data_IF_293791091519
#
_entry.id   IF_293791091519
#
_cell.length_a   1.000
_cell.length_b   1.000
_cell.length_c   1.000
_cell.angle_alpha   90.00
_cell.angle_beta   90.00
_cell.angle_gamma   90.00
#
_symmetry.space_group_name_H-M   'P 1'
#
loop_
_entity.id
_entity.type
_entity.pdbx_description
1 polymer ?
#
# COMPACT_ATOMS: atom_id res chain seq x y z
N UNK A 1 -0.84 23.32 23.41
CA UNK A 1 -1.59 21.71 23.83
C UNK A 1 -0.91 20.38 22.51
N UNK A 2 -1.05 19.16 22.73
CA UNK A 2 -0.67 18.43 22.05
C UNK A 2 -1.49 18.37 20.72
N UNK A 3 -0.88 18.73 19.39
CA UNK A 3 -1.71 18.26 18.31
C UNK A 3 -1.40 16.87 17.54
N UNK A 4 -2.22 16.50 16.59
CA UNK A 4 -1.85 15.87 15.54
C UNK A 4 -1.16 15.89 14.48
N UNK A 5 -0.21 15.45 14.40
CA UNK A 5 0.92 15.24 13.00
C UNK A 5 0.05 14.21 11.76
N UNK A 6 -0.65 14.49 10.76
CA UNK A 6 -0.96 13.19 9.65
C UNK A 6 0.14 13.50 8.85
N UNK A 7 0.54 12.67 7.93
CA UNK A 7 1.47 12.23 7.05
C UNK A 7 0.57 11.43 6.14
N UNK A 8 0.54 11.94 4.56
CA UNK A 8 -0.13 11.04 4.02
C UNK A 8 0.32 10.98 2.95
N UNK A 9 0.99 9.76 2.42
CA UNK A 9 1.55 9.43 1.16
C UNK A 9 1.24 8.62 -0.01
N UNK A 10 0.39 9.59 -1.43
CA UNK A 10 -0.43 8.80 -2.16
C UNK A 10 0.49 7.65 -3.02
N UNK A 11 0.05 6.69 -3.66
CA UNK A 11 0.32 6.01 -4.64
C UNK A 11 0.64 7.02 -5.92
N UNK A 12 1.69 6.01 -6.62
CA UNK A 12 2.00 6.98 -7.95
C UNK A 12 0.94 7.06 -8.63
N UNK A 13 1.08 8.29 -8.67
CA UNK A 13 0.61 9.03 -10.35
C UNK A 13 0.64 9.71 -11.11
N UNK A 14 1.10 10.02 -12.62
CA UNK A 14 1.93 10.49 -13.16
C UNK A 14 1.14 11.96 -13.44
N UNK A 15 -0.07 12.07 -12.81
CA UNK A 15 -0.95 13.08 -13.20
C UNK A 15 -1.82 13.50 -11.68
N UNK A 16 -2.18 14.75 -11.20
CA UNK A 16 -3.54 14.75 -9.89
C UNK A 16 -4.30 15.41 -11.18
N UNK A 17 -4.89 14.16 -12.20
CA UNK A 17 -5.92 14.16 -12.89
C UNK A 17 -7.25 13.55 -12.31
N UNK A 18 -8.28 13.55 -12.66
CA UNK A 18 -9.74 13.65 -12.18
C UNK A 18 -9.95 12.13 -11.78
N UNK A 19 -8.96 11.57 -11.35
CA UNK A 19 -9.28 10.11 -10.85
C UNK A 19 -8.27 10.18 -9.15
N UNK A 20 -9.67 9.92 -8.48
CA UNK A 20 -9.24 10.52 -6.95
C UNK A 20 -9.07 9.00 -6.03
N UNK A 21 -7.42 8.92 -5.49
CA UNK A 21 -6.69 7.87 -5.01
C UNK A 21 -8.04 7.77 -3.58
N UNK A 22 -7.76 7.18 -2.79
CA UNK A 22 -8.58 7.44 -1.35
C UNK A 22 -7.27 7.95 -0.11
N UNK A 23 -5.96 8.09 -0.52
CA UNK A 23 -5.37 8.94 0.62
C UNK A 23 -5.73 10.34 -0.37
N UNK A 24 -5.92 11.03 -1.36
CA UNK A 24 -6.23 11.99 -1.97
C UNK A 24 -7.72 12.29 -1.21
N UNK A 25 -8.63 11.32 -1.72
CA UNK A 25 -10.10 11.25 -0.54
C UNK A 25 -9.83 11.89 1.26
N UNK A 26 -9.10 11.04 1.57
CA UNK A 26 -8.40 10.70 2.97
C UNK A 26 -8.23 12.75 2.91
N UNK A 27 -7.36 12.99 2.30
CA UNK A 27 -6.42 14.20 2.56
C UNK A 27 -7.60 15.49 2.74
N UNK A 28 -8.53 15.26 1.61
CA UNK A 28 -10.08 15.90 1.39
C UNK A 28 -10.88 16.10 2.93
N UNK A 29 -11.19 14.81 3.67
CA UNK A 29 -12.15 14.71 4.62
C UNK A 29 -11.03 15.36 6.00
N UNK A 30 -9.92 15.56 6.11
CA UNK A 30 -9.07 16.18 7.14
C UNK A 30 -9.52 17.42 7.47
N UNK A 31 -9.66 17.47 8.59
CA UNK A 31 -9.67 18.84 9.27
C UNK A 31 -7.92 19.41 9.61
N UNK A 32 -7.85 20.45 8.87
CA UNK A 32 -6.50 21.44 8.67
C UNK A 32 -6.59 22.59 9.61
N UNK A 33 -6.21 22.48 10.89
CA UNK A 33 -6.17 23.35 11.59
C UNK A 33 -4.49 23.52 12.72
N UNK A 34 -5.04 24.42 14.04
CA UNK A 34 -3.26 24.01 14.69
C UNK A 34 -3.53 23.11 15.52
N UNK A 35 -4.59 22.40 15.89
CA UNK A 35 -4.57 21.11 16.37
C UNK A 35 -4.49 19.69 15.58
N UNK A 36 -4.26 19.75 14.24
CA UNK A 36 -4.13 18.86 13.52
C UNK A 36 -3.41 19.27 11.97
N UNK A 37 -2.22 18.84 12.37
CA UNK A 37 -1.66 19.16 10.63
C UNK A 37 -1.46 17.88 9.85
N UNK A 38 -1.50 18.44 8.72
CA UNK A 38 -1.91 17.34 7.70
C UNK A 38 -0.68 17.45 6.35
N UNK A 39 0.36 16.82 6.41
CA UNK A 39 1.07 16.52 5.15
C UNK A 39 0.22 15.92 3.90
N UNK A 40 0.58 16.12 2.39
CA UNK A 40 0.21 15.10 1.29
C UNK A 40 1.28 15.20 0.46
N UNK A 41 1.48 14.02 0.19
CA UNK A 41 2.67 13.56 -0.69
C UNK A 41 1.82 12.99 -1.78
N UNK A 42 1.98 13.74 -3.28
CA UNK A 42 1.00 12.90 -4.51
C UNK A 42 1.84 11.74 -4.56
N UNK A 43 3.06 11.30 -4.51
CA UNK A 43 3.74 9.89 -4.62
C UNK A 43 4.73 10.43 -5.91
N UNK A 44 5.32 9.01 -6.60
CA UNK A 44 6.42 9.76 -7.51
C UNK A 44 5.60 9.62 -9.07
N UNK A 45 5.86 11.02 -9.81
CA UNK A 45 5.99 10.65 -11.15
C UNK A 45 6.87 10.66 -12.09
N UNK A 46 6.87 10.25 -13.51
CA UNK A 46 8.06 10.01 -13.91
C UNK A 46 7.21 11.16 -15.35
N UNK A 47 8.06 11.98 -15.12
CA UNK A 47 7.80 13.27 -16.38
C UNK A 47 8.66 12.69 -17.18
N UNK A 48 8.37 12.92 -18.66
CA UNK A 48 9.12 12.36 -19.53
C UNK A 48 8.59 12.94 -21.06
N UNK A 49 9.81 13.41 -21.73
CA UNK A 49 9.13 14.33 -23.43
C UNK A 49 8.31 13.33 -24.05
N UNK A 50 7.69 14.66 -24.94
CA UNK A 50 6.79 14.09 -25.81
C UNK A 50 7.23 13.73 -27.34
N UNK A 51 7.27 12.11 -27.25
CA UNK A 51 7.49 12.00 -28.65
C UNK A 51 6.58 10.26 -29.04
N UNK A 52 6.33 10.06 -29.78
CA UNK A 52 5.16 9.00 -29.95
C UNK A 52 5.34 7.43 -30.04
N UNK A 53 7.38 7.31 -30.33
CA UNK A 53 7.96 5.97 -31.10
C UNK A 53 8.64 5.62 -29.06
N UNK A 54 8.89 7.07 -28.36
CA UNK A 54 9.25 7.22 -26.91
C UNK A 54 8.27 6.30 -26.32
N UNK A 55 6.68 6.18 -26.47
CA UNK A 55 6.11 5.82 -25.18
C UNK A 55 5.80 4.74 -25.08
N UNK A 56 5.94 3.66 -26.40
CA UNK A 56 6.45 2.05 -25.49
C UNK A 56 7.51 1.95 -24.83
N UNK A 57 8.54 2.35 -24.70
CA UNK A 57 9.66 2.52 -23.99
C UNK A 57 9.80 2.91 -22.83
N UNK A 58 8.82 3.89 -22.95
CA UNK A 58 8.33 5.40 -21.98
C UNK A 58 7.49 4.78 -20.81
N UNK A 59 6.66 3.51 -21.43
CA UNK A 59 5.48 3.06 -20.41
C UNK A 59 6.39 1.86 -19.79
N UNK A 60 7.39 0.99 -20.80
CA UNK A 60 8.40 -0.11 -19.53
C UNK A 60 8.88 0.55 -18.99
N UNK A 61 9.83 1.81 -19.29
CA UNK A 61 10.61 2.17 -18.82
C UNK A 61 9.89 3.29 -16.99
N UNK A 62 8.91 3.63 -17.15
CA UNK A 62 7.60 3.96 -16.48
C UNK A 62 7.72 2.38 -15.44
N UNK A 63 7.19 1.52 -16.26
CA UNK A 63 7.05 0.30 -15.44
C UNK A 63 7.78 0.24 -14.54
N UNK A 64 9.59 0.00 -15.06
CA UNK A 64 10.71 -0.33 -14.88
C UNK A 64 10.89 0.79 -13.34
N UNK A 65 10.93 2.11 -13.55
CA UNK A 65 11.62 3.04 -12.76
C UNK A 65 10.31 3.14 -11.71
N UNK A 66 9.22 2.69 -11.82
CA UNK A 66 8.16 2.34 -10.78
C UNK A 66 8.10 1.36 -9.68
N UNK A 67 9.25 0.10 -10.32
CA UNK A 67 10.00 -0.69 -9.72
C UNK A 67 11.72 -0.58 -9.04
N UNK A 68 12.08 0.74 -9.89
CA UNK A 68 13.58 0.67 -8.76
C UNK A 68 13.58 1.46 -8.01
N UNK A 69 12.34 2.24 -7.26
CA UNK A 69 12.27 2.73 -6.07
C UNK A 69 12.96 4.22 -6.38
N UNK A 70 12.79 4.93 -7.51
CA UNK A 70 13.21 6.34 -7.82
C UNK A 70 12.31 7.04 -7.72
N UNK A 71 13.52 8.14 -6.27
CA UNK A 71 12.44 9.26 -6.05
C UNK A 71 11.62 9.00 -4.63
N UNK A 72 10.87 7.40 -4.25
CA UNK A 72 10.61 7.50 -2.88
C UNK A 72 11.73 7.89 -1.77
N UNK A 73 13.04 8.20 -1.24
CA UNK A 73 13.98 8.47 -0.63
C UNK A 73 13.69 9.90 -0.05
N UNK A 74 13.97 10.45 -1.23
CA UNK A 74 13.10 12.16 -1.16
C UNK A 74 11.49 12.75 -0.32
N UNK A 75 10.53 11.64 -1.05
CA UNK A 75 9.30 12.02 -0.95
C UNK A 75 9.45 11.46 1.28
N UNK A 76 10.13 10.05 1.92
CA UNK A 76 10.01 10.16 3.08
C UNK A 76 11.47 11.43 4.16
N UNK A 77 11.98 11.78 3.21
CA UNK A 77 12.99 13.31 3.93
C UNK A 77 11.83 13.48 3.68
N UNK A 78 11.44 14.20 2.88
CA UNK A 78 10.42 15.51 2.87
C UNK A 78 9.34 15.26 4.15
N UNK A 79 8.80 14.50 3.91
CA UNK A 79 7.90 14.53 5.34
C UNK A 79 8.83 14.11 6.79
N UNK A 80 10.06 13.36 6.91
CA UNK A 80 10.41 13.37 7.53
C UNK A 80 10.78 14.69 8.07
N UNK A 81 11.36 16.25 7.26
CA UNK A 81 11.73 17.11 7.03
C UNK A 81 10.16 17.77 8.12
N UNK A 82 9.14 17.66 7.24
CA UNK A 82 8.00 18.51 8.18
C UNK A 82 7.70 17.88 9.20
N UNK A 83 7.95 16.62 9.93
CA UNK A 83 7.97 15.83 11.52
C UNK A 83 8.96 16.77 12.25
N UNK A 84 9.97 17.09 11.99
CA UNK A 84 11.23 17.78 12.82
C UNK A 84 10.87 19.03 12.96
N UNK A 85 10.01 19.70 11.94
CA UNK A 85 9.90 20.42 11.99
C UNK A 85 8.76 21.76 12.45
N UNK A 86 7.80 20.24 12.93
CA UNK A 86 5.97 20.22 13.61
C UNK A 86 6.09 20.28 14.87
N UNK A 87 6.66 18.76 14.79
CA UNK A 87 6.68 18.14 15.96
C UNK A 87 7.33 18.47 17.85
N UNK A 88 6.23 18.67 18.72
CA UNK A 88 6.41 18.93 19.73
C UNK A 88 6.28 17.77 20.98
N UNK A 89 7.46 17.31 21.14
CA UNK A 89 7.71 16.66 22.36
C UNK A 89 6.91 16.80 23.83
N UNK A 90 6.38 18.02 23.97
CA UNK A 90 6.07 18.53 24.93
C UNK A 90 7.05 18.84 25.98
N UNK A 91 6.20 19.90 27.53
CA UNK A 91 6.99 19.79 28.47
C UNK A 91 6.82 18.80 29.67
N UNK A 92 8.20 18.13 30.11
CA UNK A 92 8.20 17.38 30.87
C UNK A 92 7.39 17.82 32.83
N UNK A 93 6.22 17.00 32.80
CA UNK A 93 5.73 17.78 34.04
C UNK A 93 5.62 16.42 35.02
N UNK A 94 6.01 16.92 36.28
CA UNK A 94 6.44 16.16 37.29
C UNK A 94 5.33 15.83 37.28
N UNK A 95 4.93 13.62 37.89
CA UNK A 95 3.76 13.33 37.76
C UNK A 95 2.77 12.88 36.74
N UNK A 96 2.72 13.46 36.04
CA UNK A 96 1.69 13.50 34.43
C UNK A 96 3.10 12.86 33.37
N UNK A 97 2.50 12.03 32.73
CA UNK A 97 2.93 11.51 31.53
C UNK A 97 3.18 12.89 30.32
N UNK A 98 4.13 13.27 29.47
CA UNK A 98 4.47 13.99 28.53
C UNK A 98 3.08 14.05 27.74
N UNK A 99 2.83 15.51 27.56
CA UNK A 99 1.28 15.38 26.51
C UNK A 99 2.41 15.39 25.15
N UNK A 100 2.50 14.74 24.59
CA UNK A 100 3.45 14.73 23.18
C UNK A 100 2.55 15.08 22.01
N UNK A 101 2.92 15.45 20.95
CA UNK A 101 1.90 15.40 19.39
C UNK A 101 1.91 13.74 19.47
N UNK A 102 0.91 13.38 18.91
CA UNK A 102 0.48 12.26 18.25
C UNK A 102 0.85 12.22 16.55
N UNK A 103 0.90 11.07 15.95
CA UNK A 103 2.19 11.07 14.67
C UNK A 103 1.08 9.72 13.89
N UNK A 104 0.46 10.43 12.91
CA UNK A 104 -0.43 9.40 12.45
C UNK A 104 0.19 9.25 11.01
N UNK A 105 0.44 8.21 10.51
CA UNK A 105 0.79 8.51 8.53
C UNK A 105 -0.18 7.02 8.11
N UNK A 106 -0.34 7.45 6.81
CA UNK A 106 -1.11 6.99 6.01
C UNK A 106 -0.21 6.61 4.27
N UNK A 107 -0.47 5.95 3.79
CA UNK A 107 -0.47 5.74 2.34
C UNK A 107 -0.93 4.49 1.60
N UNK A 108 -0.79 4.61 0.11
CA UNK A 108 -1.35 3.70 -0.76
C UNK A 108 -0.03 3.16 -1.43
N UNK A 109 -0.12 1.86 -1.93
CA UNK A 109 0.92 0.96 -2.60
C UNK A 109 2.12 1.63 -2.15
N UNK A 110 3.04 2.22 -3.35
CA UNK A 110 4.13 2.86 -2.77
C UNK A 110 4.27 3.61 -1.87
N UNK A 111 3.52 4.70 -1.82
CA UNK A 111 3.28 5.79 -0.58
C UNK A 111 2.87 5.18 0.20
N UNK A 112 2.53 3.87 0.33
CA UNK A 112 2.08 2.86 1.99
C UNK A 112 3.64 2.13 2.37
N UNK A 113 4.22 1.96 1.18
CA UNK A 113 6.01 1.47 1.46
C UNK A 113 6.45 2.37 2.19
N UNK A 114 6.40 3.85 1.42
CA UNK A 114 7.22 5.11 2.09
C UNK A 114 6.65 5.26 3.68
N UNK A 115 5.09 4.94 3.56
CA UNK A 115 4.82 5.08 5.02
C UNK A 115 5.30 4.45 6.25
N UNK A 116 5.40 3.11 5.71
CA UNK A 116 6.53 2.26 6.59
C UNK A 116 7.95 2.37 6.63
N UNK A 117 8.49 3.09 5.66
CA UNK A 117 10.16 3.11 6.08
C UNK A 117 10.23 3.85 6.52
N UNK A 118 9.24 5.21 6.40
CA UNK A 118 9.07 6.67 7.24
C UNK A 118 8.70 6.17 9.14
N UNK A 119 7.88 5.19 9.11
CA UNK A 119 8.19 4.89 10.56
C UNK A 119 9.33 3.63 10.89
N UNK A 120 9.81 2.95 9.63
CA UNK A 120 11.25 2.59 9.90
C UNK A 120 12.13 3.56 10.41
N UNK A 121 12.32 4.24 10.01
CA UNK A 121 13.33 5.78 9.96
C UNK A 121 13.11 6.33 11.65
N UNK A 122 11.78 6.56 11.54
CA UNK A 122 11.86 7.30 12.96
C UNK A 122 11.91 6.46 14.04
N UNK A 123 11.78 5.05 13.96
CA UNK A 123 12.25 3.64 15.19
C UNK A 123 13.47 4.06 15.72
N UNK A 124 14.09 3.80 14.14
CA UNK A 124 15.76 3.63 14.14
C UNK A 124 16.45 4.60 14.50
N UNK A 125 16.10 6.12 13.89
CA UNK A 125 17.19 7.29 13.87
C UNK A 125 16.10 8.32 15.15
N UNK A 126 14.83 8.23 15.68
CA UNK A 126 14.57 9.15 15.80
C UNK A 126 14.38 10.49 14.98
N UNK A 127 13.90 11.66 15.96
CA UNK A 127 13.47 12.55 15.41
C UNK A 127 14.80 13.71 15.98
N UNK A 128 15.55 14.07 15.05
CA UNK A 128 17.09 14.92 14.89
C UNK A 128 16.27 16.41 14.83
N UNK A 129 16.95 17.32 16.16
CA UNK A 129 16.35 18.54 16.25
C UNK A 129 16.22 19.47 14.54
N UNK A 130 15.95 20.35 14.67
CA UNK A 130 15.42 21.48 13.77
C UNK A 130 16.78 21.98 13.37
N UNK A 131 18.21 22.32 14.03
CA UNK A 131 19.02 22.68 13.84
C UNK A 131 20.38 21.70 12.76
N UNK A 132 20.06 20.12 13.23
CA UNK A 132 20.72 19.44 12.56
C UNK A 132 19.73 18.62 10.86
N UNK A 133 19.00 19.29 10.21
CA UNK A 133 18.37 19.13 9.34
C UNK A 133 19.35 18.87 7.98
N UNK A 134 20.59 19.68 8.02
CA UNK A 134 21.33 19.41 7.22
C UNK A 134 22.01 17.82 7.03
N UNK A 135 22.01 17.13 8.20
CA UNK A 135 22.65 15.81 8.32
C UNK A 135 21.18 14.68 7.85
N UNK A 136 20.57 15.03 7.31
CA UNK A 136 19.32 13.93 7.13
C UNK A 136 19.54 13.39 6.11
N UNK A 137 20.30 13.76 5.12
CA UNK A 137 20.58 12.31 3.95
C UNK A 137 21.84 11.52 4.26
N UNK A 138 22.52 11.90 5.53
CA UNK A 138 23.57 10.85 6.00
C UNK A 138 22.85 9.99 6.96
N UNK A 139 21.62 10.09 7.78
CA UNK A 139 21.29 9.86 8.93
C UNK A 139 20.34 9.04 8.52
N UNK A 140 19.53 9.28 6.98
CA UNK A 140 18.85 8.56 6.34
C UNK A 140 19.96 7.07 5.36
N UNK A 141 21.09 7.77 5.21
CA UNK A 141 21.72 6.48 4.18
C UNK A 141 22.55 5.52 5.55
N UNK A 142 22.64 6.35 6.67
CA UNK A 142 22.54 5.50 7.57
C UNK A 142 21.61 4.21 7.81
N UNK A 143 20.50 4.70 8.21
CA UNK A 143 19.18 3.77 8.26
C UNK A 143 19.17 3.08 6.61
N UNK A 144 19.23 3.13 5.77
CA UNK A 144 18.70 2.23 4.51
C UNK A 144 19.75 1.06 4.68
N UNK A 145 20.87 1.71 4.50
CA UNK A 145 22.16 0.46 5.09
C UNK A 145 21.84 -0.71 5.96
N UNK A 146 21.09 -0.56 6.72
CA UNK A 146 20.57 -1.50 7.83
C UNK A 146 19.92 -2.44 7.36
N UNK A 147 19.30 -2.49 6.20
CA UNK A 147 18.52 -3.09 5.51
C UNK A 147 19.10 -4.41 4.41
N UNK A 148 20.32 -3.87 4.37
CA UNK A 148 21.62 -4.37 3.51
C UNK A 148 22.47 -6.24 4.38
N UNK A 149 22.24 -5.88 5.94
CA UNK A 149 22.88 -6.93 6.83
C UNK A 149 23.87 -6.99 6.75
N UNK A 150 24.74 -5.34 6.50
CA UNK A 150 26.26 -5.47 6.75
C UNK A 150 26.21 -4.90 8.68
N UNK A 151 26.95 -6.31 8.98
CA UNK A 151 27.72 -5.91 10.15
C UNK A 151 27.79 -4.95 11.08
N UNK A 152 28.57 -3.89 10.11
CA UNK A 152 28.87 -2.60 11.19
C UNK A 152 27.80 -1.36 10.83
N UNK A 153 26.85 -1.24 9.69
CA UNK A 153 25.86 -0.70 10.00
C UNK A 153 24.97 -0.30 11.33
N UNK A 154 24.48 -0.58 12.44
CA UNK A 154 24.20 -1.07 13.67
C UNK A 154 24.99 0.00 14.62
N UNK A 155 26.60 0.05 14.40
CA UNK A 155 27.68 0.96 14.72
C UNK A 155 27.42 2.47 14.60
N UNK A 156 27.14 2.98 12.95
CA UNK A 156 26.57 3.76 12.38
C UNK A 156 25.76 4.62 13.58
N UNK A 157 23.92 3.74 12.94
CA UNK A 157 23.14 4.16 13.55
C UNK A 157 23.15 5.08 15.40
N UNK A 158 23.82 3.79 16.25
CA UNK A 158 23.99 4.30 17.62
C UNK A 158 25.32 5.58 17.65
N UNK A 159 26.27 5.99 16.59
CA UNK A 159 27.10 7.01 16.51
C UNK A 159 25.88 8.07 16.42
N UNK A 160 24.71 7.90 15.53
CA UNK A 160 24.10 9.33 15.17
C UNK A 160 22.95 9.06 16.23
N UNK A 161 23.04 7.99 16.76
CA UNK A 161 21.60 8.40 18.30
C UNK A 161 22.75 9.14 19.32
N UNK A 162 23.91 8.99 19.55
CA UNK A 162 25.01 9.56 20.68
C UNK A 162 25.37 11.30 19.94
N UNK A 163 25.37 11.08 19.33
CA UNK A 163 25.80 12.73 18.91
C UNK A 163 24.39 13.52 18.45
N UNK A 164 23.59 13.15 17.91
CA UNK A 164 22.07 14.05 17.39
C UNK A 164 21.29 13.61 19.03
N UNK A 165 21.55 12.94 19.60
CA UNK A 165 20.43 12.88 20.85
C UNK A 165 18.99 13.25 20.07
N UNK A 166 18.55 12.02 19.58
CA UNK A 166 17.31 12.29 18.25
C UNK A 166 16.16 11.88 20.34
N UNK A 167 14.83 12.40 19.90
CA UNK A 167 13.59 12.24 20.39
C UNK A 167 12.93 10.68 19.83
N UNK A 168 12.74 9.75 19.91
CA UNK A 168 12.38 8.45 19.56
C UNK A 168 10.35 8.54 20.25
N UNK A 169 9.66 9.59 19.02
CA UNK A 169 8.00 9.93 19.10
C UNK A 169 7.37 7.97 19.00
N UNK A 170 6.57 7.78 19.81
CA UNK A 170 5.68 6.46 19.20
C UNK A 170 5.12 7.04 18.10
N UNK A 171 4.25 6.14 17.21
CA UNK A 171 3.67 6.23 16.35
C UNK A 171 2.05 5.33 16.89
N UNK A 172 1.15 6.81 16.73
CA UNK A 172 -0.14 6.48 16.86
C UNK A 172 -0.69 5.44 16.10
N UNK A 173 -0.60 5.69 14.78
CA UNK A 173 -1.28 4.79 13.80
C UNK A 173 -0.67 4.63 12.30
N UNK A 174 -0.44 3.64 12.00
CA UNK A 174 -0.37 3.32 10.24
C UNK A 174 -1.04 2.91 9.70
N UNK A 175 -1.94 3.70 8.56
CA UNK A 175 -2.98 3.41 7.84
C UNK A 175 -1.99 3.40 6.69
N UNK A 176 -2.79 1.87 6.00
CA UNK A 176 -1.98 1.20 4.62
C UNK A 176 -3.37 0.71 4.17
N UNK A 177 -3.18 1.55 2.46
CA UNK A 177 -4.21 0.66 1.16
C UNK A 177 -2.91 0.04 0.55
N UNK A 178 -2.87 -1.33 0.25
CA UNK A 178 -2.52 -2.53 -0.43
C UNK A 178 -1.47 -1.92 -0.72
N UNK A 179 -0.48 -1.88 0.31
CA UNK A 179 0.89 -2.17 0.47
C UNK A 179 1.92 -3.07 -0.62
N UNK A 180 2.54 -2.62 -1.71
CA UNK A 180 3.79 -3.63 -2.39
C UNK A 180 4.84 -3.07 -2.79
N UNK A 181 5.52 -4.44 -2.37
CA UNK A 181 6.74 -4.10 -2.45
C UNK A 181 7.39 -3.68 -3.40
N UNK A 182 7.98 -2.26 -3.61
CA UNK A 182 8.57 -1.47 -4.84
C UNK A 182 10.35 -1.26 -5.29
N UNK A 183 10.78 -2.28 -4.36
CA UNK A 183 12.63 -2.08 -5.26
C UNK A 183 12.62 -3.13 -5.68
N UNK A 184 12.60 -3.30 -6.56
CA UNK A 184 13.51 -4.47 -7.67
C UNK A 184 15.15 -4.15 -7.75
N UNK A 185 15.96 -5.26 -6.76
CA UNK A 185 17.27 -5.21 -6.69
C UNK A 185 17.75 -5.92 -7.64
N UNK A 186 18.34 -5.23 -8.45
CA UNK A 186 19.11 -6.40 -9.50
C UNK A 186 20.28 -7.44 -8.90
N UNK A 187 19.67 -8.41 -8.81
CA UNK A 187 20.13 -9.25 -8.12
C UNK A 187 21.79 -9.96 -9.07
N UNK A 188 22.16 -10.46 -9.03
CA UNK A 188 23.43 -11.39 -10.10
C UNK A 188 23.11 -12.44 -10.71
N UNK A 189 21.69 -12.60 -10.58
CA UNK A 189 21.04 -13.78 -11.65
C UNK A 189 19.63 -13.70 -11.97
N UNK A 190 18.94 -12.70 -11.20
CA UNK A 190 17.17 -12.24 -11.22
C UNK A 190 17.02 -11.10 -10.60
N UNK A 191 15.91 -10.47 -11.17
CA UNK A 191 15.55 -9.55 -9.83
C UNK A 191 14.99 -9.73 -8.73
N UNK A 192 15.37 -8.78 -7.75
CA UNK A 192 14.55 -9.61 -6.16
C UNK A 192 14.19 -8.21 -5.95
N UNK A 193 12.66 -8.72 -5.33
CA UNK A 193 11.88 -7.54 -4.57
C UNK A 193 12.87 -7.31 -3.29
N UNK A 194 13.51 -6.69 -3.07
CA UNK A 194 14.05 -6.31 -1.31
C UNK A 194 13.36 -5.22 -0.29
N UNK A 195 12.76 -5.03 0.66
CA UNK A 195 12.62 -4.55 1.15
C UNK A 195 13.56 -3.97 2.48
N UNK A 196 13.22 -3.09 2.81
CA UNK A 196 14.20 -1.85 3.69
C UNK A 196 13.76 -2.41 5.52
N UNK A 197 14.76 -2.65 6.14
CA UNK A 197 14.18 -2.45 7.70
C UNK A 197 13.10 -2.30 8.30
N UNK A 198 12.42 -3.08 9.31
CA UNK A 198 11.35 -2.27 9.91
C UNK A 198 10.32 -1.96 9.16
N UNK A 199 9.60 -2.54 7.99
CA UNK A 199 8.43 -2.28 6.63
C UNK A 199 7.73 -3.48 7.52
N UNK A 200 7.98 -4.24 7.80
CA UNK A 200 7.02 -5.42 8.25
C UNK A 200 6.75 -5.69 9.63
N UNK A 201 7.98 -5.13 10.80
CA UNK A 201 7.72 -5.15 12.11
C UNK A 201 8.55 -4.19 12.42
N UNK A 202 7.85 -3.32 13.35
CA UNK A 202 7.94 -2.13 13.92
C UNK A 202 7.47 -1.82 15.45
N UNK A 203 8.25 -2.12 16.66
CA UNK A 203 7.50 -2.01 17.82
C UNK A 203 7.11 -0.19 18.18
N UNK A 204 7.33 0.40 17.37
CA UNK A 204 6.83 2.14 18.12
C UNK A 204 5.91 2.39 17.09
N UNK A 205 5.10 1.53 16.64
CA UNK A 205 3.43 1.57 15.90
C UNK A 205 2.53 1.02 16.50
N UNK A 206 1.66 2.10 17.25
CA UNK A 206 0.71 1.58 17.88
C UNK A 206 -0.21 0.81 17.56
N UNK A 207 -1.12 1.41 17.22
CA UNK A 207 -1.94 0.81 15.59
C UNK A 207 -1.56 0.57 14.24
N UNK A 208 -2.06 -0.36 13.59
CA UNK A 208 -2.14 -0.80 12.58
C UNK A 208 -3.25 -0.91 11.62
N UNK A 209 -3.55 0.06 10.93
CA UNK A 209 -4.80 -0.39 10.13
C UNK A 209 -4.09 -1.15 8.20
N UNK A 210 -4.26 -1.79 7.83
CA UNK A 210 -3.94 -2.14 6.44
C UNK A 210 -5.45 -2.83 5.62
N UNK A 211 -5.56 -2.09 4.63
CA UNK A 211 -6.78 -2.96 3.88
C UNK A 211 -5.72 -3.35 2.96
N UNK A 212 -6.33 -4.84 2.36
CA UNK A 212 -5.53 -5.69 1.38
C UNK A 212 -6.47 -6.24 0.42
N UNK A 213 -5.92 -5.99 -1.12
CA UNK A 213 -6.56 -6.18 -2.16
C UNK A 213 -6.57 -7.41 -2.39
N UNK A 214 -7.73 -8.74 -2.56
CA UNK A 214 -7.61 -9.53 -2.77
C UNK A 214 -7.80 -10.39 -4.61
N UNK A 215 -8.07 -9.70 -5.17
CA UNK A 215 -8.41 -10.16 -6.54
C UNK A 215 -7.25 -9.75 -7.62
N UNK A 216 -6.16 -8.82 -7.13
CA UNK A 216 -5.23 -8.08 -7.89
C UNK A 216 -3.89 -9.68 -8.20
N UNK A 217 -3.71 -9.87 -9.42
CA UNK A 217 -2.97 -11.09 -10.16
C UNK A 217 -1.72 -10.45 -10.80
N UNK A 218 -1.39 -8.51 -10.99
CA UNK A 218 -0.11 -8.84 -11.50
C UNK A 218 1.01 -9.30 -10.49
N UNK A 219 1.93 -9.63 -10.79
CA UNK A 219 3.11 -10.44 -9.96
C UNK A 219 3.98 -9.49 -9.39
N UNK A 220 4.06 -8.19 -9.85
CA UNK A 220 5.13 -6.94 -9.20
C UNK A 220 3.99 -6.09 -8.05
N UNK A 221 2.57 -6.40 -8.16
CA UNK A 221 1.42 -6.05 -7.48
C UNK A 221 1.29 -7.17 -6.13
N UNK A 222 2.65 -7.90 -5.48
CA UNK A 222 2.38 -8.93 -4.11
C UNK A 222 2.51 -7.77 -3.05
N UNK A 223 1.35 -8.82 -2.02
CA UNK A 223 1.12 -8.02 -0.62
C UNK A 223 2.09 -7.69 -0.18
N UNK A 224 2.51 -6.99 0.71
CA UNK A 224 3.72 -6.79 1.57
C UNK A 224 3.10 -6.81 2.81
N UNK A 225 2.57 -7.82 3.57
CA UNK A 225 1.45 -7.64 4.99
C UNK A 225 2.40 -7.23 6.11
N UNK A 226 2.01 -6.99 6.79
CA UNK A 226 2.21 -7.21 8.53
C UNK A 226 2.74 -7.86 9.28
N UNK A 227 4.03 -8.07 9.92
CA UNK A 227 3.92 -9.67 10.76
C UNK A 227 2.85 -9.53 12.25
N UNK A 228 2.41 -10.58 12.20
CA UNK A 228 1.22 -10.58 13.32
C UNK A 228 1.99 -10.84 14.68
N UNK A 229 1.12 -10.54 15.93
CA UNK A 229 2.27 -10.32 17.33
C UNK A 229 3.09 -9.99 18.04
N UNK A 230 2.93 -8.82 17.27
CA UNK A 230 4.31 -8.03 18.01
C UNK A 230 3.88 -7.24 19.20
N UNK A 231 4.80 -7.02 19.86
CA UNK A 231 4.38 -6.05 20.98
C UNK A 231 4.98 -4.08 20.25
N UNK A 232 4.33 -3.21 20.75
CA UNK A 232 4.12 -2.22 20.90
C UNK A 232 5.05 -1.79 22.01
N UNK A 233 6.16 -0.81 22.34
CA UNK A 233 6.80 -0.78 23.32
C UNK A 233 6.58 0.82 23.58
N UNK A 234 6.49 1.70 22.53
CA UNK A 234 5.88 3.14 22.86
C UNK A 234 6.85 3.80 23.06
N UNK A 235 8.08 4.06 24.05
CA UNK A 235 8.82 4.18 24.51
C UNK A 235 10.26 3.12 23.79
N UNK A 236 11.17 3.24 23.35
CA UNK A 236 12.14 1.99 23.23
C UNK A 236 13.16 1.78 24.29
N UNK A 237 13.37 3.06 25.16
CA UNK A 237 13.77 2.71 26.59
C UNK A 237 13.14 2.07 27.55
N UNK A 238 11.87 1.90 27.54
CA UNK A 238 10.63 1.17 28.57
C UNK A 238 10.24 -0.12 28.32
N UNK A 239 11.09 -1.30 27.91
CA UNK A 239 10.83 -2.62 27.77
C UNK A 239 9.43 -2.97 28.83
N UNK A 240 9.50 -2.73 29.37
CA UNK A 240 8.39 -3.24 31.02
C UNK A 240 6.76 -2.95 30.68
N UNK A 241 6.93 -1.59 29.50
CA UNK A 241 5.68 -1.16 29.18
C UNK A 241 5.22 -1.87 27.96
N UNK A 242 5.35 -2.85 27.83
CA UNK A 242 5.18 -3.89 26.26
C UNK A 242 3.75 -4.08 26.22
N UNK A 243 3.10 -3.66 25.13
CA UNK A 243 1.52 -4.33 25.12
C UNK A 243 1.77 -4.98 23.24
N UNK A 244 0.88 -5.66 23.37
CA UNK A 244 0.75 -6.29 21.84
C UNK A 244 -0.55 -4.77 20.86
N UNK A 245 0.34 -4.62 19.98
CA UNK A 245 0.23 -4.08 18.96
C UNK A 245 -1.50 -4.56 18.55
N UNK A 246 -1.89 -3.06 18.17
CA UNK A 246 -3.47 -3.39 17.30
C UNK A 246 -3.46 -3.24 16.32
N UNK A 247 -3.25 -4.63 15.46
CA UNK A 247 -3.42 -4.66 13.84
C UNK A 247 -4.89 -5.48 13.53
N UNK A 248 -5.03 -4.66 12.66
CA UNK A 248 -6.50 -4.74 11.98
C UNK A 248 -5.47 -4.99 10.23
N UNK A 249 -4.96 -5.98 9.97
CA UNK A 249 -5.51 -6.18 8.20
C UNK A 249 -6.29 -6.81 7.88
N UNK A 250 -7.19 -6.37 6.87
CA UNK A 250 -8.49 -6.93 6.41
C UNK A 250 -8.19 -6.84 4.90
N UNK A 251 -8.70 -7.85 4.32
CA UNK A 251 -8.83 -7.99 2.89
C UNK A 251 -10.07 -7.89 2.33
N UNK A 252 -10.27 -7.03 1.37
CA UNK A 252 -11.03 -6.26 0.64
C UNK A 252 -11.53 -6.80 -0.72
N UNK A 253 -12.55 -7.27 -1.36
CA UNK A 253 -12.70 -7.56 -3.14
C UNK A 253 -12.31 -6.30 -3.62
N UNK A 254 -11.69 -6.68 -4.58
CA UNK A 254 -11.54 -5.73 -5.91
C UNK A 254 -9.92 -5.65 -6.36
N UNK A 255 -9.84 -5.38 -7.65
CA UNK A 255 -7.75 -5.03 -7.44
C UNK A 255 -7.21 -4.14 -7.05
N UNK A 256 -6.04 -3.93 -7.41
CA UNK A 256 -5.31 -2.96 -6.33
C UNK A 256 -5.81 -1.96 -6.20
N UNK A 257 -6.77 -0.80 -7.14
CA UNK A 257 -6.95 0.55 -7.58
C UNK A 257 -8.69 0.12 -7.43
N UNK A 258 -9.03 -0.44 -7.12
CA UNK A 258 -10.47 -1.20 -6.33
C UNK A 258 -9.97 -0.95 -4.96
N UNK A 259 -9.06 -1.25 -3.84
CA UNK A 259 -8.64 -1.11 -2.65
C UNK A 259 -8.24 0.67 -2.20
N UNK A 260 -7.59 0.82 -3.20
CA UNK A 260 -6.60 2.06 -3.26
C UNK A 260 -7.19 3.59 -3.66
N UNK A 261 -8.28 3.41 -4.49
CA UNK A 261 -8.54 3.99 -5.52
C UNK A 261 -7.77 4.33 -6.72
N UNK A 262 -8.23 5.59 -7.26
CA UNK A 262 -7.40 6.22 -8.61
C UNK A 262 -8.56 5.69 -9.85
N UNK A 263 -9.73 5.66 -9.70
CA UNK A 263 -10.83 5.70 -11.08
C UNK A 263 -11.41 6.77 -10.68
N UNK A 264 -12.08 7.21 -12.26
CA UNK A 264 -13.01 8.37 -11.92
C UNK A 264 -14.15 7.97 -10.91
N UNK A 265 -15.08 9.16 -10.48
CA UNK A 265 -15.86 9.05 -9.39
C UNK A 265 -17.13 8.25 -9.38
N UNK A 266 -17.45 8.22 -11.01
CA UNK A 266 -18.94 7.45 -10.87
C UNK A 266 -18.20 5.84 -11.00
N UNK A 267 -16.76 5.56 -10.70
CA UNK A 267 -16.63 4.00 -10.63
C UNK A 267 -15.86 3.58 -9.27
N UNK A 268 -16.13 4.54 -8.58
CA UNK A 268 -15.43 4.57 -6.94
C UNK A 268 -15.99 3.61 -6.17
N UNK A 269 -16.96 2.89 -6.80
CA UNK A 269 -18.03 2.08 -5.83
C UNK A 269 -16.81 1.35 -4.34
N UNK A 270 -16.23 0.14 -5.18
CA UNK A 270 -15.38 -0.77 -4.47
C UNK A 270 -14.14 0.23 -3.59
N UNK A 271 -13.40 0.93 -3.88
CA UNK A 271 -12.59 2.14 -3.51
C UNK A 271 -13.18 2.90 -1.96
N UNK A 272 -14.20 3.10 -2.18
CA UNK A 272 -15.17 4.06 -0.83
C UNK A 272 -15.95 2.92 0.07
N UNK A 273 -15.77 1.47 -0.21
CA UNK A 273 -15.69 0.58 1.30
C UNK A 273 -14.84 0.55 1.84
N UNK A 274 -13.32 0.28 0.88
CA UNK A 274 -12.06 0.77 2.09
C UNK A 274 -11.94 1.83 2.94
N UNK A 275 -12.41 2.80 2.19
CA UNK A 275 -12.04 4.14 2.91
C UNK A 275 -12.86 4.51 3.90
N UNK A 276 -13.96 3.67 3.75
CA UNK A 276 -15.42 4.15 5.05
C UNK A 276 -14.57 2.95 6.01
N UNK A 277 -14.61 2.01 5.73
CA UNK A 277 -13.68 1.30 6.54
C UNK A 277 -13.01 2.11 6.93
N UNK A 278 -11.63 2.87 6.80
CA UNK A 278 -10.72 3.36 7.03
C UNK A 278 -10.93 4.51 7.87
N UNK A 279 -12.25 5.05 7.59
CA UNK A 279 -12.85 6.58 8.01
C UNK A 279 -13.03 5.69 9.84
N UNK A 280 -13.91 4.67 9.43
CA UNK A 280 -14.77 4.41 11.19
C UNK A 280 -13.97 3.58 12.09
N UNK A 281 -12.71 2.94 11.38
CA UNK A 281 -11.76 2.66 12.47
C UNK A 281 -10.59 3.76 12.99
N UNK A 282 -10.25 4.91 12.39
CA UNK A 282 -9.75 5.72 12.70
C UNK A 282 -10.28 7.18 13.35
N UNK A 283 -11.48 7.38 12.78
CA UNK A 283 -12.13 8.54 13.57
C UNK A 283 -12.21 8.60 15.48
N UNK A 284 -12.39 7.03 15.60
CA UNK A 284 -12.14 6.98 17.42
C UNK A 284 -10.72 6.74 17.96
N UNK A 285 -9.86 6.74 16.95
CA UNK A 285 -8.45 7.07 17.65
C UNK A 285 -7.54 8.57 17.80
N UNK A 286 -8.45 9.33 17.47
CA UNK A 286 -8.28 11.17 17.73
C UNK A 286 -7.84 11.93 16.44
N UNK A 287 -8.27 11.07 15.45
CA UNK A 287 -8.38 12.05 14.06
C UNK A 287 -9.35 12.87 14.50
N UNK A 288 -9.49 14.16 13.66
CA UNK A 288 -9.94 15.07 13.16
C UNK A 288 -10.63 15.47 11.69
N UNK A 289 -11.98 14.65 11.38
CA UNK A 289 -12.22 14.99 10.04
C UNK A 289 -13.82 15.81 10.07
N UNK A 290 -13.32 16.96 9.02
CA UNK A 290 -14.39 17.47 8.50
C UNK A 290 -15.92 16.55 8.27
N UNK A 291 -16.34 16.36 9.02
CA UNK A 291 -18.02 15.90 9.00
C UNK A 291 -18.49 15.99 7.79
N UNK A 292 -19.04 16.94 6.82
CA UNK A 292 -19.45 17.45 6.25
C UNK A 292 -18.89 16.80 4.83
N UNK A 293 -17.70 17.16 4.34
CA UNK A 293 -16.84 16.53 3.68
C UNK A 293 -16.35 15.45 3.24
N UNK A 294 -16.51 14.40 4.76
CA UNK A 294 -16.15 13.01 4.60
C UNK A 294 -17.76 12.52 4.39
N UNK A 295 -18.98 13.19 4.94
CA UNK A 295 -20.33 12.81 4.59
C UNK A 295 -20.53 13.12 2.56
N UNK A 296 -20.16 14.18 2.38
CA UNK A 296 -19.97 14.31 0.85
C UNK A 296 -19.35 13.40 -0.11
N UNK A 297 -17.99 13.05 0.45
CA UNK A 297 -17.18 12.18 -0.57
C UNK A 297 -17.54 10.64 -0.41
N UNK A 298 -18.32 10.18 0.57
CA UNK A 298 -18.83 8.79 1.48
C UNK A 298 -20.01 8.34 0.68
N UNK A 299 -20.73 9.59 -0.35
CA UNK A 299 -22.11 10.03 -1.11
C UNK A 299 -22.98 9.77 0.02
N UNK A 300 -23.35 9.89 0.94
CA UNK A 300 -23.75 10.27 2.63
C UNK A 300 -24.83 11.00 2.38
N UNK A 301 -24.52 12.74 1.51
CA UNK A 301 -24.94 13.73 1.47
C UNK A 301 -26.01 13.64 -0.03
N UNK A 302 -27.03 13.34 0.02
CA UNK A 302 -27.99 13.58 -0.99
C UNK A 302 -28.47 14.45 -2.06
N UNK A 303 -27.72 15.91 -1.44
CA UNK A 303 -27.53 16.93 -2.23
C UNK A 303 -26.59 16.68 -3.61
N UNK A 304 -25.27 16.00 -2.83
CA UNK A 304 -23.96 15.74 -3.91
C UNK A 304 -24.39 14.32 -4.66
N UNK A 305 -25.10 14.64 -5.51
CA UNK A 305 -25.40 13.90 -6.26
C UNK A 305 -24.05 12.83 -7.74
N UNK A 306 -23.17 13.70 -7.28
CA UNK A 306 -22.21 13.62 -7.99
C UNK A 306 -21.08 12.83 -7.60
N UNK A 307 -21.04 12.56 -6.01
CA UNK A 307 -20.53 11.37 -5.45
C UNK A 307 -20.88 10.21 -5.18
N UNK A 308 -20.54 9.03 -5.93
CA UNK A 308 -21.20 8.02 -5.12
C UNK A 308 -21.09 7.01 -4.03
N UNK A 309 -21.84 6.09 -3.60
CA UNK A 309 -21.83 5.89 -2.25
C UNK A 309 -20.89 4.41 -2.58
N UNK A 310 -20.38 3.73 -1.61
CA UNK A 310 -19.53 2.64 -0.83
C UNK A 310 -20.66 1.68 -1.64
N UNK A 311 -20.29 0.53 -2.35
CA UNK A 311 -20.95 -0.19 -2.93
C UNK A 311 -19.84 -1.52 -3.16
N UNK A 312 -20.24 -2.54 -2.42
CA UNK A 312 -19.45 -3.86 -2.45
C UNK A 312 -19.95 -4.61 -3.82
N UNK A 313 -21.11 -4.19 -4.29
CA UNK A 313 -21.36 -5.35 -5.77
C UNK A 313 -21.29 -4.49 -6.42
N UNK A 314 -20.33 -3.27 -6.88
CA UNK A 314 -20.11 -2.58 -7.95
C UNK A 314 -18.74 -3.58 -9.00
N UNK A 315 -18.48 -3.51 -10.06
CA UNK A 315 -17.78 -4.26 -10.71
C UNK A 315 -16.53 -3.62 -10.24
N UNK A 316 -15.91 -5.38 -10.33
CA UNK A 316 -14.08 -5.40 -10.23
C UNK A 316 -13.45 -4.61 -11.36
N UNK A 317 -12.79 -3.69 -11.29
CA UNK A 317 -12.31 -3.54 -12.49
C UNK A 317 -11.06 -4.51 -12.93
N UNK A 318 -10.89 -4.44 -14.34
CA UNK A 318 -9.57 -5.14 -14.64
C UNK A 318 -8.34 -4.59 -15.30
N UNK A 319 -7.27 -4.48 -14.94
CA UNK A 319 -5.99 -3.76 -15.58
C UNK A 319 -4.98 -4.17 -15.56
N UNK A 320 -5.26 -5.36 -16.50
CA UNK A 320 -4.15 -6.53 -16.99
C UNK A 320 -4.00 -5.97 -18.78
N UNK A 321 -3.00 -5.28 -18.78
CA UNK A 321 -2.64 -4.69 -20.27
C UNK A 321 -1.81 -5.85 -20.82
N UNK A 322 -1.17 -5.59 -21.90
CA UNK A 322 -0.22 -6.46 -22.35
C UNK A 322 0.87 -6.14 -21.82
N UNK A 323 1.47 -5.19 -21.48
CA UNK A 323 2.78 -4.65 -20.51
C UNK A 323 2.78 -5.47 -19.34
N UNK A 324 2.21 -5.79 -18.89
CA UNK A 324 1.79 -6.65 -17.20
C UNK A 324 2.25 -7.84 -17.96
N UNK A 325 1.49 -8.54 -18.76
CA UNK A 325 2.09 -10.06 -19.63
C UNK A 325 3.09 -10.25 -19.98
N UNK A 326 4.05 -9.53 -20.10
CA UNK A 326 5.65 -9.43 -20.35
C UNK A 326 5.88 -9.99 -18.78
N UNK A 327 5.44 -9.27 -17.98
CA UNK A 327 6.27 -9.38 -16.55
C UNK A 327 5.89 -10.81 -15.94
N UNK A 328 4.79 -11.29 -16.35
CA UNK A 328 3.92 -12.40 -16.80
C UNK A 328 4.14 -13.76 -16.53
N UNK A 329 5.60 -13.66 -17.91
CA UNK A 329 6.34 -14.58 -18.31
C UNK A 329 8.11 -15.07 -17.83
N UNK A 330 8.33 -13.75 -16.90
CA UNK A 330 9.38 -13.74 -16.09
C UNK A 330 9.75 -14.71 -14.65
N UNK A 331 10.25 -16.06 -14.92
CA UNK A 331 10.47 -16.32 -13.96
C UNK A 331 10.84 -15.78 -12.73
N UNK A 332 10.08 -15.59 -11.26
CA UNK A 332 9.83 -15.24 -9.94
C UNK A 332 10.22 -16.21 -9.29
N UNK A 333 10.85 -15.38 -7.63
CA UNK A 333 10.95 -16.74 -6.52
C UNK A 333 9.06 -16.80 -5.90
N UNK A 334 9.07 -18.27 -5.66
CA UNK A 334 8.00 -18.70 -5.49
C UNK A 334 7.51 -18.39 -4.42
N UNK A 335 6.07 -17.56 -4.33
CA UNK A 335 5.58 -16.93 -2.85
C UNK A 335 5.51 -17.67 -1.52
N UNK A 336 5.78 -17.72 -0.54
CA UNK A 336 5.33 -18.67 1.00
C UNK A 336 3.96 -18.79 0.34
N UNK A 337 3.37 -19.94 0.74
CA UNK A 337 2.24 -20.33 1.06
C UNK A 337 1.42 -20.71 -0.74
N UNK A 338 1.79 -20.39 -1.54
CA UNK A 338 2.07 -20.65 -2.89
C UNK A 338 1.58 -22.24 -3.47
N UNK A 339 0.38 -22.59 -3.80
CA UNK A 339 0.48 -23.91 -3.96
C UNK A 339 0.85 -25.24 -5.08
N UNK A 340 1.36 -24.12 -6.09
CA UNK A 340 1.95 -24.19 -7.40
C UNK A 340 3.68 -24.71 -7.12
N UNK A 341 3.71 -26.07 -7.45
CA UNK A 341 5.15 -26.98 -7.94
C UNK A 341 5.92 -25.51 -8.87
N UNK A 342 7.54 -25.35 -8.32
CA UNK A 342 7.95 -24.61 -8.76
C UNK A 342 9.39 -25.18 -8.95
N UNK A 343 10.15 -25.00 -10.34
CA UNK A 343 10.93 -25.79 -10.51
C UNK A 343 12.44 -24.93 -9.91
N UNK A 344 13.32 -25.47 -9.08
CA UNK A 344 14.50 -24.45 -8.01
C UNK A 344 13.84 -23.54 -7.59
N UNK A 345 12.40 -23.86 -6.94
CA UNK A 345 12.11 -22.56 -6.06
C UNK A 345 11.48 -21.45 -6.69
N UNK A 346 11.30 -21.23 -8.25
CA UNK A 346 10.96 -20.88 -9.23
C UNK A 346 9.82 -20.90 -9.82
N UNK A 347 8.35 -20.26 -10.50
CA UNK A 347 7.89 -20.09 -10.98
C UNK A 347 7.31 -19.15 -11.83
N UNK A 348 6.70 -19.29 -12.70
CA UNK A 348 6.27 -18.34 -13.51
C UNK A 348 4.58 -18.01 -13.26
N UNK A 349 4.72 -16.68 -12.85
CA UNK A 349 3.65 -15.83 -12.20
C UNK A 349 2.42 -16.11 -13.14
N UNK A 350 2.30 -16.09 -14.16
CA UNK A 350 1.11 -16.22 -15.25
C UNK A 350 -0.67 -15.87 -14.56
N UNK A 351 -0.14 -14.62 -14.21
CA UNK A 351 -1.48 -14.09 -13.54
C UNK A 351 -2.25 -14.47 -12.25
N UNK A 352 -1.33 -15.21 -11.42
CA UNK A 352 -1.69 -16.19 -10.31
C UNK A 352 -2.31 -15.20 -9.16
N UNK A 353 -2.95 -15.99 -8.35
CA UNK A 353 -4.12 -15.37 -7.11
C UNK A 353 -3.34 -14.86 -6.19
N UNK A 354 -3.39 -14.01 -5.38
CA UNK A 354 -2.95 -13.45 -4.45
C UNK A 354 -3.27 -14.69 -3.18
N UNK A 355 -1.77 -15.33 -2.69
CA UNK A 355 -2.49 -15.96 -1.48
C UNK A 355 -2.34 -15.37 -0.24
N UNK A 356 -4.21 -16.03 0.00
CA UNK A 356 -4.71 -15.40 1.23
C UNK A 356 -4.02 -16.26 2.90
N UNK A 357 -3.55 -15.87 3.59
CA UNK A 357 -3.09 -16.25 4.68
C UNK A 357 -4.57 -17.24 5.53
N UNK A 358 -3.78 -18.24 5.90
CA UNK A 358 -5.15 -18.88 6.63
C UNK A 358 -4.89 -17.89 8.11
N UNK A 359 -6.68 -18.19 8.39
CA UNK A 359 -6.98 -16.96 9.71
C UNK A 359 -7.17 -15.67 9.34
N UNK A 360 -6.60 -15.43 8.03
CA UNK A 360 -6.78 -13.74 7.72
C UNK A 360 -8.45 -13.43 7.72
N UNK A 361 -8.52 -12.01 8.05
CA UNK A 361 -9.68 -11.08 8.54
C UNK A 361 -10.02 -10.70 6.75
N UNK A 362 -11.35 -11.00 7.22
CA UNK A 362 -11.81 -10.60 5.77
C UNK A 362 -13.01 -9.61 5.89
N UNK A 363 -13.00 -8.51 4.97
CA UNK A 363 -13.96 -7.71 5.33
C UNK A 363 -15.83 -8.49 4.61
N UNK A 364 -16.49 -8.33 6.23
CA UNK A 364 -18.18 -8.45 5.46
C UNK A 364 -18.55 -8.27 4.11
N UNK A 365 -18.27 -7.08 3.37
CA UNK A 365 -18.61 -6.79 1.83
C UNK A 365 -18.44 -8.19 1.12
N UNK A 366 -17.08 -8.47 1.22
CA UNK A 366 -16.79 -10.25 0.98
C UNK A 366 -18.18 -11.06 0.70
N UNK A 367 -18.39 -11.19 1.92
CA UNK A 367 -19.39 -12.02 2.19
C UNK A 367 -20.76 -12.18 1.41
N UNK A 368 -21.11 -10.88 1.63
CA UNK A 368 -22.17 -10.12 0.85
C UNK A 368 -22.20 -10.30 -0.43
N UNK A 369 -21.27 -10.03 -0.93
CA UNK A 369 -21.11 -9.93 -2.27
C UNK A 369 -21.39 -11.75 -2.68
N UNK A 370 -20.56 -12.24 -2.15
CA UNK A 370 -20.99 -13.87 -2.23
C UNK A 370 -22.39 -14.46 -2.06
N UNK A 371 -23.22 -14.12 -1.39
CA UNK A 371 -24.40 -14.04 -0.91
C UNK A 371 -25.44 -13.78 -2.20
N UNK A 372 -25.08 -12.00 -2.19
CA UNK A 372 -25.98 -11.89 -3.16
C UNK A 372 -25.88 -11.84 -4.60
N UNK A 373 -24.54 -11.76 -5.33
CA UNK A 373 -24.43 -12.14 -6.73
C UNK A 373 -23.25 -13.34 -7.15
N UNK A 374 -23.59 -14.94 -6.18
CA UNK A 374 -22.56 -16.06 -6.41
C UNK A 374 -20.77 -15.27 -6.48
N UNK A 375 -20.32 -14.24 -6.26
CA UNK A 375 -18.98 -14.41 -6.56
C UNK A 375 -17.55 -14.10 -4.86
N UNK A 376 -17.56 -15.48 -5.34
CA UNK A 376 -16.91 -15.83 -4.34
C UNK A 376 -15.66 -16.36 -4.66
N UNK A 377 -14.21 -15.92 -4.22
CA UNK A 377 -12.80 -15.44 -4.93
C UNK A 377 -12.43 -16.87 -5.07
N UNK A 378 -11.88 -17.36 -5.75
CA UNK A 378 -10.79 -18.43 -6.13
C UNK A 378 -10.13 -18.48 -5.15
N UNK A 379 -9.46 -17.57 -4.63
CA UNK A 379 -8.06 -17.80 -3.36
C UNK A 379 -8.69 -17.92 -1.82
N UNK A 380 -9.80 -17.72 -1.78
CA UNK A 380 -10.60 -17.84 -0.55
C UNK A 380 -9.27 -19.21 0.36
N UNK A 381 -9.05 -18.60 1.71
CA UNK A 381 -8.42 -19.49 2.72
C UNK A 381 -9.25 -20.32 3.10
N UNK A 382 -9.02 -21.42 3.67
CA UNK A 382 -9.84 -22.38 4.65
C UNK A 382 -10.32 -21.94 5.86
N UNK A 383 -9.61 -21.35 6.57
CA UNK A 383 -10.25 -20.22 7.89
C UNK A 383 -10.22 -18.98 7.49
N UNK A 384 -10.87 -18.31 7.99
CA UNK A 384 -10.66 -16.85 8.13
C UNK A 384 -11.70 -16.04 9.01
N UNK A 385 -11.66 -14.86 9.14
CA UNK A 385 -11.95 -13.94 10.28
C UNK A 385 -12.92 -13.03 9.59
N UNK A 386 -14.26 -12.63 10.38
CA UNK A 386 -15.12 -11.92 9.75
C UNK A 386 -16.05 -11.19 11.22
N UNK A 387 -15.75 -10.22 11.23
CA UNK A 387 -16.14 -9.47 12.33
C UNK A 387 -15.92 -9.66 13.59
N UNK A 388 -14.60 -10.13 13.95
CA UNK A 388 -14.25 -10.31 15.73
C UNK A 388 -14.38 -12.26 15.09
N UNK A 389 -15.27 -12.83 14.31
CA UNK A 389 -15.69 -14.46 14.47
C UNK A 389 -14.96 -15.11 13.72
N UNK A 390 -14.35 -16.35 13.94
CA UNK A 390 -13.76 -17.17 12.87
C UNK A 390 -14.49 -18.21 12.13
N UNK A 391 -14.33 -18.52 10.98
CA UNK A 391 -15.46 -19.02 9.94
C UNK A 391 -14.40 -20.00 9.46
N UNK A 392 -15.08 -21.22 9.37
CA UNK A 392 -14.04 -22.62 8.96
C UNK A 392 -14.73 -22.89 8.09
N UNK A 393 -14.32 -23.10 6.36
CA UNK A 393 -15.04 -23.42 5.19
C UNK A 393 -14.60 -25.28 5.13
N UNK A 394 -15.38 -25.77 5.10
CA UNK A 394 -14.70 -27.26 4.53
C UNK A 394 -14.42 -27.45 3.26
N UNK A 395 -13.39 -28.04 3.02
CA UNK A 395 -12.65 -27.98 1.50
C UNK A 395 -13.45 -28.25 0.54
N UNK A 396 -14.08 -29.11 0.59
CA UNK A 396 -15.57 -29.79 -0.16
C UNK A 396 -16.28 -28.04 -0.88
N UNK A 397 -16.33 -27.35 0.14
CA UNK A 397 -16.89 -25.82 -0.65
C UNK A 397 -16.49 -25.17 -0.84
N UNK A 398 -14.84 -25.15 -1.18
CA UNK A 398 -13.60 -24.23 -1.91
C UNK A 398 -13.98 -24.09 -3.36
N UNK A 399 -13.42 -23.15 -3.88
CA UNK A 399 -13.89 -23.07 -5.37
C UNK A 399 -12.84 -23.97 -5.63
N UNK A 400 -12.94 -25.14 -6.86
CA UNK A 400 -12.15 -25.77 -7.29
C UNK A 400 -10.84 -24.89 -7.83
N UNK A 401 -9.70 -24.84 -8.12
CA UNK A 401 -9.10 -24.42 -8.94
C UNK A 401 -9.70 -24.95 -10.44
N UNK A 402 -10.06 -24.31 -11.08
CA UNK A 402 -10.28 -24.62 -12.79
C UNK A 402 -9.29 -24.42 -13.22
N UNK A 403 -8.53 -25.69 -13.54
CA UNK A 403 -7.59 -25.76 -14.56
C UNK A 403 -7.76 -25.59 -16.25
N UNK A 404 -8.02 -24.33 -16.65
CA UNK A 404 -8.35 -24.50 -17.85
C UNK A 404 -8.19 -22.44 -18.17
N UNK A 405 -6.92 -22.72 -19.16
CA UNK A 405 -6.34 -21.76 -19.81
C UNK A 405 -4.96 -22.54 -20.04
N UNK A 406 -5.40 -23.63 -21.38
CA UNK A 406 -4.19 -24.10 -22.76
C UNK A 406 -5.34 -24.53 -23.84
N UNK A 407 -6.40 -24.15 -23.91
CA UNK A 407 -6.81 -24.91 -25.03
C UNK A 407 -7.75 -23.53 -25.53
N UNK A 408 -6.87 -23.41 -26.97
CA UNK A 408 -6.87 -22.11 -27.64
C UNK A 408 -8.12 -22.95 -28.94
N UNK A 409 -9.74 -22.41 -28.84
CA UNK A 409 -10.49 -22.98 -29.81
C UNK A 409 -10.05 -22.16 -31.23
N UNK A 410 -9.44 -22.43 -31.69
CA UNK A 410 -9.24 -22.28 -33.42
C UNK A 410 -10.44 -21.17 -33.47
N UNK A 411 -9.84 -20.00 -34.31
CA UNK A 411 -11.07 -19.04 -35.13
C UNK A 411 -11.37 -19.75 -36.15
N UNK A 412 -12.53 -19.51 -36.85
CA UNK A 412 -12.98 -19.87 -38.05
C UNK A 412 -12.06 -19.40 -39.16
N UNK A 413 -11.84 -19.99 -40.49
CA UNK A 413 -11.04 -19.11 -41.31
C UNK A 413 -12.47 -18.28 -42.02
N UNK A 414 -11.44 -16.96 -42.59
CA UNK A 414 -12.04 -16.07 -43.31
C UNK A 414 -12.16 -16.79 -44.67
N UNK A 415 -12.80 -16.63 -45.45
CA UNK A 415 -12.97 -16.94 -46.97
C UNK A 415 -12.00 -15.70 -47.79
N UNK A 416 -11.35 -16.35 -48.58
CA UNK A 416 -10.48 -16.21 -49.91
C UNK A 416 -10.52 -14.98 -50.63
N UNK A 417 -10.37 -13.41 -50.66
CA UNK A 417 -10.73 -12.83 -51.46
C UNK A 417 -10.33 -13.25 -53.35
N UNK A 418 -11.16 -13.61 -54.07
CA UNK A 418 -10.56 -13.32 -55.44
C UNK A 418 -9.80 -12.12 -56.00
N UNK A 419 -8.90 -12.45 -56.40
CA UNK A 419 -7.71 -11.42 -56.98
C UNK A 419 -8.48 -11.48 -58.42
N UNK A 420 -8.70 -10.40 -58.79
CA UNK A 420 -8.97 -9.74 -59.95
C UNK A 420 -7.85 -9.23 -60.38
N UNK A 421 -7.73 -9.33 -61.52
CA UNK A 421 -6.32 -8.57 -62.59
C UNK A 421 -6.92 -7.91 -63.38
N UNK A 422 -6.59 -6.71 -63.52
CA UNK A 422 -6.39 -5.30 -64.00
C UNK A 422 -6.57 -5.59 -65.52
N UNK A 423 -6.72 -4.72 -66.46
CA UNK A 423 -7.00 -4.63 -67.73
C UNK A 423 -5.68 -4.53 -68.63
N UNK A 424 -5.30 -5.49 -69.37
CA UNK A 424 -4.32 -4.80 -70.91
C UNK A 424 -5.25 -4.22 -71.90
N UNK A 425 -4.69 -3.01 -72.54
CA UNK A 425 -4.63 -2.39 -73.22
C UNK A 425 -4.87 -3.38 -74.96
N UNK A 426 -5.28 -3.00 -75.33
CA UNK A 426 -6.09 -2.22 -77.03
C UNK A 426 -6.95 -1.39 -77.64
#
# INVERSE_FOLDING_TARGET
MPKNIVILFDGTSNEISADRTNVLRLYGMLEKSDRQLVFYDPGVGTIGPQNAWLRFWRKAGEIWGMATGWGLDQNVKDAYRFLVENYEKGPRKEGRPRERDSIYIFGFSRGAYSARVLAGFIHTIGLIKKQNLNLLDYAYRAYTRIGDREVDSFAEVRLYERILNPDHPPIRLLGLFDTVASVIESGPYLPRLSSQAFTQKNPSVESIRHAVSMDERRTMFRPLLWSRGQDYFGNPFNRAAARPQDLREVWFRGIHDDVGGGYPEDQSGLPKVTLEWMFDETKPMGLHYRTQTANDILGKNPAKKHYVPPNPLAPIHQNINWAWAILEIIPCRRPEGCKRRGLFGLILPLFDWRVIPEGAVLHASVLERAKLIGDLPPNMPSVYEVDGKPITIPASALPKETKKAASRKTAPSRPRLRRRGSPEVQ
#
